data_IF_780988331418
#
_entry.id   IF_780988331418
#
_cell.length_a   1.000
_cell.length_b   1.000
_cell.length_c   1.000
_cell.angle_alpha   90.00
_cell.angle_beta   90.00
_cell.angle_gamma   90.00
#
_symmetry.space_group_name_H-M   'P 1'
#
loop_
_entity.id
_entity.type
_entity.pdbx_description
1 polymer ?
#
# COMPACT_ATOMS: atom_id res chain seq x y z
N UNK A 1 6.42 -14.43 -19.78
CA UNK A 1 4.90 -14.72 -19.39
C UNK A 1 4.60 -13.15 -19.07
N UNK A 2 3.24 -12.56 -18.76
CA UNK A 2 2.66 -11.59 -18.47
C UNK A 2 1.13 -12.01 -17.46
N UNK A 3 0.75 -11.39 -16.72
CA UNK A 3 -0.63 -11.46 -15.78
C UNK A 3 -0.71 -13.10 -15.01
N UNK A 4 -1.99 -13.15 -14.94
CA UNK A 4 -2.19 -14.71 -14.35
C UNK A 4 -1.20 -15.28 -14.45
N UNK A 5 -0.75 -15.91 -15.90
CA UNK A 5 0.18 -16.73 -16.78
C UNK A 5 2.27 -16.47 -15.82
N UNK A 6 2.22 -15.13 -15.12
CA UNK A 6 3.10 -15.12 -14.86
C UNK A 6 3.00 -15.07 -13.08
N UNK A 7 2.27 -13.87 -12.76
CA UNK A 7 2.19 -14.30 -11.01
C UNK A 7 0.48 -14.58 -10.52
N UNK A 8 -0.15 -15.53 -10.61
CA UNK A 8 -1.55 -15.90 -10.02
C UNK A 8 -1.42 -15.64 -8.64
N UNK A 9 -2.25 -14.42 -8.25
CA UNK A 9 -2.23 -13.76 -6.94
C UNK A 9 -3.69 -13.99 -6.48
N UNK A 10 -3.50 -14.56 -5.17
CA UNK A 10 -5.20 -14.81 -4.35
C UNK A 10 -6.64 -13.28 -4.65
N UNK A 11 -7.58 -13.19 -4.68
CA UNK A 11 -8.38 -12.43 -5.05
C UNK A 11 -8.93 -11.01 -3.62
N UNK A 12 -7.98 -11.27 -2.62
CA UNK A 12 -8.35 -10.97 -1.67
C UNK A 12 -8.01 -9.56 -1.45
N UNK A 13 -7.38 -8.63 -2.15
CA UNK A 13 -6.98 -7.82 -2.83
C UNK A 13 -7.65 -7.06 -4.40
N UNK A 14 -8.49 -7.57 -4.93
CA UNK A 14 -8.99 -7.27 -5.82
C UNK A 14 -7.94 -6.63 -7.04
N UNK A 15 -6.97 -6.98 -6.99
CA UNK A 15 -5.65 -6.24 -7.57
C UNK A 15 -5.23 -7.16 -9.27
N UNK A 16 -5.36 -8.94 -9.42
CA UNK A 16 -4.71 -9.26 -10.23
C UNK A 16 -4.63 -8.78 -11.66
N UNK A 17 -6.29 -8.07 -12.22
CA UNK A 17 -6.35 -7.49 -13.30
C UNK A 17 -5.39 -5.93 -13.50
N UNK A 18 -6.16 -5.46 -12.45
CA UNK A 18 -5.07 -4.14 -11.91
C UNK A 18 -3.22 -3.98 -12.60
N UNK A 19 -2.44 -5.26 -11.62
CA UNK A 19 -1.64 -5.54 -11.89
C UNK A 19 -1.09 -6.22 -13.17
N UNK A 20 -1.86 -6.92 -13.75
CA UNK A 20 -1.93 -7.24 -15.03
C UNK A 20 -1.89 -6.38 -16.19
N UNK A 21 -2.93 -5.24 -15.98
CA UNK A 21 -2.77 -4.20 -17.17
C UNK A 21 -1.50 -3.51 -16.97
N UNK A 22 -1.02 -3.31 -15.92
CA UNK A 22 -0.06 -2.63 -15.56
C UNK A 22 1.20 -3.12 -16.13
N UNK A 23 1.35 -4.75 -16.45
CA UNK A 23 2.51 -5.09 -17.19
C UNK A 23 2.33 -5.00 -18.48
N UNK A 24 0.48 -5.59 -19.52
CA UNK A 24 0.14 -5.02 -20.51
C UNK A 24 1.22 -3.62 -21.15
N UNK A 25 0.78 -2.31 -20.17
CA UNK A 25 1.51 -0.87 -20.20
C UNK A 25 2.86 -1.13 -20.71
N UNK A 26 3.35 -1.66 -19.52
CA UNK A 26 4.95 -1.65 -19.67
C UNK A 26 5.63 -1.93 -20.84
N UNK A 27 4.39 -3.46 -20.75
CA UNK A 27 5.43 -4.51 -22.28
C UNK A 27 4.99 -3.70 -23.37
N UNK A 28 4.23 -3.06 -23.58
CA UNK A 28 3.80 -2.23 -24.90
C UNK A 28 5.38 -0.86 -25.34
N UNK A 29 5.04 -0.79 -23.95
CA UNK A 29 6.28 0.77 -24.28
C UNK A 29 7.53 0.22 -24.54
N UNK A 30 7.79 -1.26 -23.52
CA UNK A 30 9.41 -2.28 -24.38
C UNK A 30 9.22 -2.52 -25.82
N UNK A 31 8.41 -3.10 -25.92
CA UNK A 31 8.28 -3.41 -27.26
C UNK A 31 8.33 -2.12 -28.74
N UNK A 32 8.24 -0.96 -28.42
CA UNK A 32 7.93 0.18 -29.17
C UNK A 32 9.53 0.50 -28.80
N UNK A 33 10.93 0.43 -28.18
CA UNK A 33 11.87 0.47 -27.67
C UNK A 33 12.98 -0.17 -28.84
N UNK A 34 14.17 0.37 -28.81
CA UNK A 34 15.18 0.00 -30.06
C UNK A 34 15.16 -1.67 -29.68
N UNK A 35 15.32 -1.85 -27.99
CA UNK A 35 15.74 -3.04 -27.41
C UNK A 35 14.98 -4.27 -27.42
N UNK A 36 13.85 -3.98 -28.58
CA UNK A 36 12.37 -4.84 -28.32
C UNK A 36 12.85 -6.07 -28.13
N UNK A 37 13.88 -7.07 -28.46
CA UNK A 37 14.50 -8.52 -28.26
C UNK A 37 14.22 -8.41 -27.00
N UNK A 38 14.66 -7.86 -26.10
CA UNK A 38 14.96 -7.82 -24.71
C UNK A 38 13.60 -7.30 -23.54
N UNK A 39 12.65 -6.98 -24.06
CA UNK A 39 11.31 -6.25 -23.74
C UNK A 39 10.90 -7.70 -22.46
N UNK A 40 10.94 -8.84 -22.41
CA UNK A 40 10.88 -9.51 -21.43
C UNK A 40 11.71 -10.06 -20.53
N UNK A 41 12.86 -9.91 -20.45
CA UNK A 41 13.31 -9.55 -19.45
C UNK A 41 13.72 -8.08 -18.98
N UNK A 42 13.47 -6.86 -19.43
CA UNK A 42 13.13 -5.72 -19.03
C UNK A 42 12.10 -5.54 -18.13
N UNK A 43 11.18 -6.29 -18.85
CA UNK A 43 9.53 -6.08 -17.83
C UNK A 43 9.80 -7.30 -17.06
N UNK A 44 10.62 -8.63 -16.70
CA UNK A 44 10.70 -9.27 -16.03
C UNK A 44 11.22 -8.56 -14.94
N UNK A 45 12.40 -7.96 -15.10
CA UNK A 45 13.29 -6.99 -13.92
C UNK A 45 12.19 -5.79 -13.31
N UNK A 46 11.43 -5.25 -14.18
CA UNK A 46 10.56 -4.14 -13.67
C UNK A 46 9.53 -4.33 -12.62
N UNK A 47 9.09 -5.65 -13.07
CA UNK A 47 7.67 -6.18 -12.62
C UNK A 47 7.69 -6.95 -11.26
N UNK A 48 8.96 -8.07 -11.47
CA UNK A 48 8.74 -9.10 -10.28
C UNK A 48 8.64 -8.67 -8.63
N UNK A 49 9.45 -7.79 -8.54
CA UNK A 49 9.46 -7.08 -7.20
C UNK A 49 8.00 -6.21 -6.77
N UNK A 50 7.16 -6.15 -7.61
CA UNK A 50 5.83 -5.36 -7.64
C UNK A 50 5.06 -6.83 -7.13
N UNK A 51 5.00 -7.14 -8.80
CA UNK A 51 4.06 -8.60 -8.60
C UNK A 51 4.41 -9.81 -7.06
N UNK A 52 4.98 -9.97 -6.72
CA UNK A 52 6.00 -10.53 -5.75
C UNK A 52 5.22 -9.26 -4.27
N UNK A 53 5.31 -8.48 -4.35
CA UNK A 53 4.64 -7.33 -3.08
C UNK A 53 2.94 -7.70 -3.31
N UNK A 54 2.67 -7.27 -4.16
CA UNK A 54 1.24 -7.82 -4.17
C UNK A 54 0.49 -8.68 -3.87
N UNK A 55 1.17 -9.81 -4.46
CA UNK A 55 0.41 -11.23 -4.12
C UNK A 55 1.26 -11.37 -2.31
N UNK A 56 2.04 -11.09 -1.97
CA UNK A 56 2.02 -10.58 -0.36
C UNK A 56 1.13 -10.35 0.18
N UNK A 57 0.85 -9.25 -0.23
CA UNK A 57 -0.27 -8.29 0.58
C UNK A 57 -1.71 -8.56 0.15
N UNK A 58 -1.82 -9.28 -0.55
CA UNK A 58 -3.60 -10.18 -1.16
C UNK A 58 -3.15 -11.22 -0.19
N UNK A 59 -2.03 -11.98 0.26
CA UNK A 59 -2.77 -12.92 1.31
C UNK A 59 -2.53 -12.33 2.42
N UNK A 60 -1.77 -11.15 2.92
CA UNK A 60 -2.09 -10.56 3.75
C UNK A 60 -3.45 -10.04 4.45
N UNK A 61 -4.05 -9.73 3.07
CA UNK A 61 -5.80 -9.44 3.38
C UNK A 61 -6.52 -10.40 3.85
N UNK A 62 -5.94 -11.42 2.70
CA UNK A 62 -6.60 -12.75 3.67
C UNK A 62 -7.15 -13.13 5.33
N UNK A 63 -5.97 -13.09 5.48
CA UNK A 63 -6.07 -13.29 6.98
C UNK A 63 -6.15 -12.10 8.02
N UNK A 64 -5.99 -10.75 7.74
CA UNK A 64 -6.56 -9.93 7.99
C UNK A 64 -7.94 -9.90 8.50
N UNK A 65 -8.76 -10.10 7.13
CA UNK A 65 -10.17 -9.99 6.91
C UNK A 65 -10.82 -11.25 7.66
N UNK A 66 -10.09 -12.61 8.07
CA UNK A 66 -10.78 -13.88 8.47
C UNK A 66 -10.77 -13.89 9.95
N UNK A 67 -9.56 -12.99 10.50
CA UNK A 67 -9.35 -13.19 11.55
C UNK A 67 -9.56 -12.25 13.05
N UNK A 68 -8.69 -10.67 11.89
CA UNK A 68 -8.51 -9.65 13.16
C UNK A 68 -10.13 -8.42 12.91
N UNK A 69 -11.01 -8.67 12.29
CA UNK A 69 -11.57 -7.52 11.94
C UNK A 69 -12.25 -7.00 13.31
N UNK A 70 -12.93 -7.80 13.77
CA UNK A 70 -13.90 -7.95 14.61
C UNK A 70 -12.91 -7.38 16.20
N UNK A 71 -11.66 -7.39 16.26
CA UNK A 71 -10.68 -7.44 17.66
C UNK A 71 -10.67 -6.07 18.48
N UNK A 72 -11.03 -5.93 19.71
CA UNK A 72 -10.43 -4.63 20.11
C UNK A 72 -9.34 -4.16 19.33
N UNK A 73 -8.08 -4.87 19.99
CA UNK A 73 -6.98 -4.44 19.34
C UNK A 73 -6.11 -3.74 17.92
N UNK A 74 -7.37 -4.32 17.08
CA UNK A 74 -7.57 -4.13 15.48
C UNK A 74 -8.19 -3.25 15.11
N UNK A 75 -9.33 -2.70 15.85
CA UNK A 75 -10.34 -1.48 15.93
C UNK A 75 -9.34 -0.46 16.24
N UNK A 76 -8.57 -0.91 17.55
CA UNK A 76 -8.15 0.49 18.50
C UNK A 76 -6.70 0.67 17.26
N UNK A 77 -5.65 0.10 16.64
CA UNK A 77 -4.65 0.14 15.75
C UNK A 77 -5.49 0.95 14.64
N UNK A 78 -6.74 0.59 13.48
CA UNK A 78 -7.64 1.21 13.20
C UNK A 78 -7.87 2.88 13.43
N UNK A 79 -8.07 3.05 14.10
CA UNK A 79 -8.14 4.34 14.44
C UNK A 79 -6.95 5.26 14.85
N UNK A 80 -5.67 4.53 15.22
CA UNK A 80 -4.30 5.56 15.36
C UNK A 80 -4.87 5.29 13.66
N UNK A 81 -4.52 5.09 12.98
CA UNK A 81 -3.78 4.71 11.31
C UNK A 81 -4.85 6.14 10.97
N UNK A 82 -5.94 6.18 11.07
CA UNK A 82 -6.70 7.00 11.00
C UNK A 82 -6.54 8.47 10.95
N UNK A 83 -6.44 8.67 12.57
CA UNK A 83 -5.69 10.19 13.52
C UNK A 83 -4.61 10.25 12.57
N UNK A 84 -3.88 9.36 12.06
CA UNK A 84 -2.48 9.86 11.51
C UNK A 84 -2.64 10.18 10.22
N UNK A 85 -3.60 9.52 9.41
CA UNK A 85 -3.84 9.84 7.91
C UNK A 85 -4.72 11.37 7.90
N UNK A 86 -5.26 11.77 8.71
CA UNK A 86 -5.93 13.24 9.50
C UNK A 86 -4.78 14.03 9.31
N UNK A 87 -3.72 13.33 9.80
CA UNK A 87 -2.47 14.88 10.72
C UNK A 87 -1.74 15.03 9.74
N UNK A 88 -1.31 13.82 8.67
CA UNK A 88 -0.51 13.66 7.96
C UNK A 88 -0.82 13.54 6.87
N UNK A 89 -1.37 14.01 5.54
CA UNK A 89 -2.16 13.08 4.56
C UNK A 89 -1.41 13.51 3.57
N UNK A 90 -0.16 14.55 3.52
CA UNK A 90 0.53 14.66 2.47
C UNK A 90 1.83 13.18 2.38
N UNK A 91 1.92 12.39 3.92
CA UNK A 91 2.87 10.98 3.94
C UNK A 91 2.17 10.16 4.23
N UNK A 92 1.37 10.14 5.37
CA UNK A 92 0.11 8.65 5.61
C UNK A 92 -1.21 8.76 4.36
N UNK A 93 -0.89 7.44 4.01
CA UNK A 93 -1.86 6.94 3.79
C UNK A 93 -2.42 5.33 3.80
N UNK A 94 -3.34 5.01 4.15
CA UNK A 94 -3.47 3.88 4.36
C UNK A 94 -2.83 2.71 3.35
N UNK A 95 -2.21 1.14 3.88
CA UNK A 95 -2.02 0.58 2.49
C UNK A 95 -2.68 0.04 1.19
N UNK A 96 -4.04 0.11 1.47
CA UNK A 96 -5.52 -0.12 0.80
C UNK A 96 -5.47 0.98 -0.03
N UNK A 97 -5.22 2.24 0.64
CA UNK A 97 -5.58 3.55 -0.07
C UNK A 97 -4.03 3.94 -1.51
N UNK A 98 -3.19 3.78 -1.12
CA UNK A 98 -2.09 3.43 -1.76
C UNK A 98 -2.27 2.19 -2.93
N UNK A 99 -2.57 1.20 -2.76
CA UNK A 99 -2.90 0.14 -4.05
C UNK A 99 -4.21 0.53 -4.46
N UNK A 100 -5.32 0.99 -4.24
CA UNK A 100 -6.51 0.71 -4.87
C UNK A 100 -6.40 2.52 -5.69
N UNK A 101 -6.19 3.07 -5.16
CA UNK A 101 -6.35 4.93 -5.62
C UNK A 101 -4.87 5.52 -6.08
N UNK A 102 -3.74 5.03 -6.53
CA UNK A 102 -2.41 5.56 -6.36
C UNK A 102 -2.02 4.20 -7.47
N UNK A 103 -0.62 5.35 -8.03
CA UNK A 103 0.18 4.49 -8.88
C UNK A 103 1.09 4.11 -8.38
N UNK A 104 1.54 4.21 -7.17
CA UNK A 104 2.56 4.22 -5.87
C UNK A 104 2.87 2.94 -6.64
N UNK A 105 4.20 2.10 -6.50
CA UNK A 105 4.55 0.85 -7.24
C UNK A 105 4.20 -0.04 -5.53
N UNK A 106 3.62 -1.32 -6.62
CA UNK A 106 3.16 -1.77 -5.06
C UNK A 106 3.84 -2.37 -3.87
N UNK A 107 5.32 -2.58 -4.34
CA UNK A 107 6.59 -3.05 -3.46
C UNK A 107 7.19 -1.45 -2.33
N UNK A 108 6.63 -0.44 -2.85
CA UNK A 108 7.17 1.02 -2.14
C UNK A 108 5.54 1.10 -1.46
N UNK A 109 4.12 0.30 -1.98
CA UNK A 109 3.18 0.74 -0.97
C UNK A 109 3.39 -0.20 0.21
N UNK A 110 3.42 -1.65 -0.13
CA UNK A 110 3.68 -2.63 1.32
C UNK A 110 5.15 -2.16 1.74
N UNK A 111 6.43 -1.31 1.60
CA UNK A 111 7.34 -0.76 2.54
C UNK A 111 6.48 0.38 3.97
N UNK A 112 5.92 1.14 2.91
CA UNK A 112 5.34 1.97 3.61
C UNK A 112 4.16 1.71 4.78
N UNK A 113 3.41 0.65 3.85
CA UNK A 113 2.50 -0.50 5.22
C UNK A 113 3.14 -0.50 5.77
N UNK A 114 4.39 -0.98 5.74
CA UNK A 114 5.45 -1.68 6.91
C UNK A 114 6.18 -0.37 8.16
N UNK A 115 6.18 0.50 7.65
CA UNK A 115 6.61 1.80 8.31
C UNK A 115 5.53 1.99 9.33
N UNK A 116 4.38 2.19 8.44
CA UNK A 116 2.89 2.94 9.46
C UNK A 116 2.71 1.90 10.45
N UNK A 117 2.99 -0.09 10.53
CA UNK A 117 2.58 -0.42 11.26
C UNK A 117 3.53 -0.35 12.36
N UNK A 118 4.26 -0.76 11.64
CA UNK A 118 5.99 -0.04 12.95
C UNK A 118 5.13 1.34 14.12
N UNK A 119 5.30 2.28 12.90
CA UNK A 119 4.55 3.59 14.06
C UNK A 119 3.46 3.21 14.50
N UNK A 120 2.85 2.85 14.29
CA UNK A 120 1.58 1.90 15.38
C UNK A 120 1.56 1.26 16.34
N UNK A 121 2.19 -0.03 16.29
CA UNK A 121 2.84 -0.62 17.21
C UNK A 121 3.52 0.49 18.30
N UNK A 122 4.12 1.93 18.08
CA UNK A 122 4.75 2.47 19.04
C UNK A 122 4.11 3.18 19.65
N UNK A 123 3.01 3.54 19.17
CA UNK A 123 1.56 4.45 19.72
C UNK A 123 0.30 3.80 20.13
N UNK A 124 0.31 2.69 19.86
CA UNK A 124 -0.73 1.75 20.46
C UNK A 124 -0.72 1.60 22.11
N UNK A 125 0.29 1.48 23.18
CA UNK A 125 0.02 1.99 24.44
C UNK A 125 -0.33 2.90 24.80
N UNK A 126 -0.94 4.08 24.28
CA UNK A 126 -2.07 4.89 24.40
C UNK A 126 -3.56 3.88 24.89
N UNK A 127 -4.28 4.87 25.60
CA UNK A 127 -5.58 3.98 25.96
C UNK A 127 -6.40 4.75 24.97
N UNK A 128 -6.32 6.17 24.73
CA UNK A 128 -7.15 6.72 23.68
C UNK A 128 -6.32 7.73 22.66
N UNK A 129 -6.94 8.52 21.92
CA UNK A 129 -6.51 9.55 20.73
C UNK A 129 -5.85 10.66 21.46
N UNK A 130 -6.59 10.67 22.56
CA UNK A 130 -6.03 12.08 23.70
C UNK A 130 -4.73 11.94 24.10
N UNK A 131 -4.50 10.26 24.65
CA UNK A 131 -2.95 10.37 25.28
C UNK A 131 -1.92 9.59 24.47
N UNK A 132 -1.93 9.92 23.07
CA UNK A 132 -1.10 9.38 21.78
C UNK A 132 0.04 10.74 21.90
N UNK A 133 0.94 10.50 22.48
CA UNK A 133 2.09 11.03 22.07
C UNK A 133 2.44 11.95 20.67
N UNK A 134 1.68 12.73 20.32
CA UNK A 134 1.36 13.26 19.06
C UNK A 134 2.96 14.25 18.27
N UNK A 135 4.16 14.22 19.64
CA UNK A 135 4.89 15.08 19.03
C UNK A 135 6.24 14.24 18.48
N UNK A 136 6.00 12.92 19.35
CA UNK A 136 6.56 11.74 18.88
C UNK A 136 6.34 10.71 17.34
N UNK A 137 4.85 10.77 17.73
CA UNK A 137 4.11 10.78 16.41
C UNK A 137 4.64 11.17 15.11
N UNK A 138 4.83 12.85 15.31
CA UNK A 138 5.34 13.24 14.23
C UNK A 138 6.74 13.10 14.07
N UNK A 139 7.28 13.22 14.69
CA UNK A 139 8.69 12.72 14.14
C UNK A 139 9.13 11.64 13.78
N UNK A 140 8.14 10.31 13.73
CA UNK A 140 8.36 9.15 13.25
C UNK A 140 8.08 9.23 12.21
N UNK A 141 6.94 9.80 11.86
CA UNK A 141 6.24 10.05 10.32
C UNK A 141 7.32 10.80 9.35
N UNK A 142 7.28 11.99 10.17
CA UNK A 142 8.61 12.90 8.83
C UNK A 142 10.03 12.02 8.98
N UNK A 143 10.38 11.07 10.00
CA UNK A 143 11.71 10.55 9.68
C UNK A 143 11.56 9.27 8.68
N UNK A 144 10.35 8.88 8.81
CA UNK A 144 10.48 7.53 8.31
C UNK A 144 9.44 7.38 6.89
N UNK A 145 8.62 8.26 6.77
CA UNK A 145 8.11 8.23 5.52
C UNK A 145 7.58 9.73 4.68
N UNK A 146 8.43 9.85 3.61
CA UNK A 146 8.52 11.06 2.97
C UNK A 146 7.42 11.39 2.00
N UNK A 147 7.16 12.61 1.53
CA UNK A 147 5.89 12.92 1.21
C UNK A 147 5.45 12.46 -0.13
N UNK A 148 4.21 12.02 0.05
CA UNK A 148 3.67 11.07 -1.00
C UNK A 148 4.41 11.95 -2.43
N UNK A 149 4.39 10.84 -3.65
CA UNK A 149 3.98 11.19 -5.22
C UNK A 149 2.93 12.28 -5.14
N UNK A 150 2.35 13.39 -5.55
CA UNK A 150 0.67 13.99 -6.43
C UNK A 150 0.28 13.90 -4.80
N UNK A 151 1.19 14.59 -3.50
CA UNK A 151 0.31 14.86 -2.24
C UNK A 151 -0.88 15.78 -2.30
N UNK A 152 -1.14 16.93 -2.83
CA UNK A 152 -1.80 17.90 -3.64
C UNK A 152 -3.22 17.32 -4.26
N UNK A 153 -2.96 16.48 -4.63
CA UNK A 153 -4.42 15.43 -5.43
C UNK A 153 -4.74 14.35 -4.78
N UNK A 154 -4.22 14.15 -3.27
CA UNK A 154 -4.26 13.01 -2.34
C UNK A 154 -5.26 13.18 -1.36
N UNK A 155 -5.27 14.32 -0.89
CA UNK A 155 -6.09 15.29 0.43
C UNK A 155 -7.52 14.17 0.25
N UNK A 156 -8.29 13.78 -0.47
CA UNK A 156 -9.70 13.40 -0.25
C UNK A 156 -9.63 11.84 -0.11
N UNK A 157 -8.98 11.07 -0.23
CA UNK A 157 -8.60 9.51 -0.86
C UNK A 157 -9.45 9.23 0.00
N UNK A 158 -8.84 9.39 1.39
CA UNK A 158 -9.19 8.46 2.39
C UNK A 158 -10.40 9.11 3.17
N UNK A 159 -10.78 10.01 3.10
CA UNK A 159 -12.20 10.19 3.65
C UNK A 159 -13.18 10.09 2.58
N UNK A 160 -13.34 9.08 1.41
CA UNK A 160 -14.54 8.35 0.79
C UNK A 160 -14.27 6.78 1.24
N UNK A 161 -13.11 6.79 1.39
CA UNK A 161 -13.04 5.10 1.69
C UNK A 161 -13.38 4.09 2.91
N UNK A 162 -14.19 4.02 2.61
CA UNK A 162 -14.86 2.92 3.52
C UNK A 162 -13.80 1.98 4.44
N UNK A 163 -13.88 2.25 5.58
CA UNK A 163 -12.79 1.75 6.37
C UNK A 163 -13.27 -0.35 5.75
N UNK A 164 -12.71 -0.81 5.16
CA UNK A 164 -12.73 -2.06 4.78
C UNK A 164 -13.21 -2.62 5.73
N UNK A 165 -14.23 -3.61 5.53
CA UNK A 165 -15.38 -4.19 6.96
C UNK A 165 -14.53 -5.25 7.66
#
# INVERSE_FOLDING_TARGET
>A
LIGDAAHAVVPFHGQGMNCAFEDCALLARLLEGPDCSDAFAQLEQQRKTNADAIATMAVENYQEMRDAVAQAGFLWRRQIEHALTTRFPERVLSRYALVSFTQVPYAEAQRRGAILGGIIDRLQAATSLEAIDWTLAATLVHERLNVLPDAAQLGHIDRQCPAVP
#
